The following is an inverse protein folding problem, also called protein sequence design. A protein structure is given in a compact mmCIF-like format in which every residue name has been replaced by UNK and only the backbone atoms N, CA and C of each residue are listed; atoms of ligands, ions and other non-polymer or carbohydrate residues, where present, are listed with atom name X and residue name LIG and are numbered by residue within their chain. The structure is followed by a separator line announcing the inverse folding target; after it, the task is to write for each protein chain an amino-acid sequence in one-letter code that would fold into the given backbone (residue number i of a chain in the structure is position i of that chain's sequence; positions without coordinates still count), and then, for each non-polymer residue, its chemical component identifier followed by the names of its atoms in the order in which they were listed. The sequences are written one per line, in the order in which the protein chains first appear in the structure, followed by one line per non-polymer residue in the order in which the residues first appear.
data_IF_101636723579
#
_entry.id   IF_101636723579
#
_cell.length_a   1.000
_cell.length_b   1.000
_cell.length_c   1.000
_cell.angle_alpha   90.00
_cell.angle_beta   90.00
_cell.angle_gamma   90.00
#
_symmetry.space_group_name_H-M   'P 1'
#
loop_
_entity.id
_entity.type
_entity.pdbx_description
1 polymer ?
#
# COMPACT_ATOMS: atom_id res chain seq x y z
N UNK A 1 -58.44 -67.60 1.78
CA UNK A 1 -57.15 -66.68 1.44
C UNK A 1 -57.23 -65.41 2.46
N UNK A 2 -56.24 -65.73 3.70
CA UNK A 2 -56.24 -64.44 4.64
C UNK A 2 -54.52 -64.60 5.29
N UNK A 3 -54.09 -63.56 4.39
CA UNK A 3 -53.20 -63.24 5.07
C UNK A 3 -53.17 -62.21 6.18
N UNK A 4 -52.25 -62.68 6.89
CA UNK A 4 -51.98 -62.75 8.52
C UNK A 4 -51.27 -61.34 8.12
N UNK A 5 -51.21 -60.12 8.56
CA UNK A 5 -51.11 -58.80 8.90
C UNK A 5 -49.70 -58.75 9.01
N UNK A 6 -48.59 -57.52 8.76
CA UNK A 6 -47.26 -57.83 9.20
C UNK A 6 -47.31 -56.73 10.49
N UNK A 7 -46.80 -56.86 10.99
CA UNK A 7 -46.82 -55.95 12.49
C UNK A 7 -45.78 -54.63 12.36
N UNK A 8 -46.38 -53.46 12.01
CA UNK A 8 -45.38 -52.44 11.93
C UNK A 8 -44.45 -52.62 13.31
N UNK A 9 -43.01 -51.87 13.24
CA UNK A 9 -42.52 -52.19 14.42
C UNK A 9 -42.60 -50.73 14.52
N UNK A 10 -42.41 -50.85 16.49
CA UNK A 10 -42.40 -49.78 17.06
C UNK A 10 -41.56 -48.85 16.99
N UNK A 11 -42.14 -47.87 16.78
CA UNK A 11 -41.98 -45.86 16.53
C UNK A 11 -40.52 -46.07 17.58
N UNK A 12 -39.04 -45.93 16.74
CA UNK A 12 -37.65 -46.07 17.65
C UNK A 12 -38.12 -44.11 17.68
N UNK A 13 -38.38 -43.56 18.20
CA UNK A 13 -38.09 -42.28 18.78
C UNK A 13 -36.97 -42.79 19.73
N UNK A 14 -35.75 -42.13 18.78
CA UNK A 14 -34.13 -41.71 19.70
C UNK A 14 -33.16 -40.84 18.01
N UNK A 15 -33.61 -39.87 18.27
CA UNK A 15 -32.22 -39.10 18.32
C UNK A 15 -30.65 -39.40 18.30
N UNK A 16 -30.83 -40.44 17.54
CA UNK A 16 -29.27 -40.66 16.85
C UNK A 16 -29.12 -39.66 15.98
N UNK A 17 -28.29 -38.66 16.87
CA UNK A 17 -27.10 -37.86 16.09
C UNK A 17 -27.12 -38.04 14.63
N UNK A 18 -27.39 -37.15 14.17
CA UNK A 18 -26.73 -36.90 12.53
C UNK A 18 -25.47 -36.18 13.11
N UNK A 19 -24.01 -37.04 13.01
CA UNK A 19 -22.71 -36.52 12.98
C UNK A 19 -22.52 -35.86 11.99
N UNK A 20 -22.91 -34.22 12.10
CA UNK A 20 -22.39 -33.10 11.56
C UNK A 20 -21.05 -33.16 11.80
N UNK A 21 -20.24 -33.81 10.60
CA UNK A 21 -18.98 -33.13 10.63
C UNK A 21 -18.54 -31.89 10.89
N UNK A 22 -18.02 -31.59 11.68
CA UNK A 22 -17.87 -30.24 12.47
C UNK A 22 -17.01 -29.79 10.51
N UNK A 23 -17.26 -29.27 10.03
CA UNK A 23 -16.42 -28.04 9.24
C UNK A 23 -15.42 -27.91 10.01
N UNK A 24 -14.34 -28.29 9.53
CA UNK A 24 -12.88 -27.38 10.23
C UNK A 24 -13.55 -25.99 10.21
N UNK A 25 -13.04 -25.97 11.17
CA UNK A 25 -13.08 -24.07 11.77
C UNK A 25 -12.17 -23.41 10.38
N UNK A 26 -12.29 -22.94 9.54
CA UNK A 26 -10.86 -21.99 8.72
C UNK A 26 -10.51 -21.47 9.54
N UNK A 27 -9.36 -21.54 10.29
CA UNK A 27 -8.53 -21.01 10.93
C UNK A 27 -7.81 -20.69 9.77
N UNK A 28 -8.37 -18.80 10.34
CA UNK A 28 -7.98 -17.99 9.83
C UNK A 28 -6.17 -18.37 10.20
N UNK A 29 -5.31 -18.73 9.30
CA UNK A 29 -3.90 -18.95 9.39
C UNK A 29 -3.33 -17.80 8.60
N UNK A 30 -3.22 -16.79 9.81
CA UNK A 30 -2.85 -15.56 9.76
C UNK A 30 -1.85 -15.49 8.93
N UNK A 31 -0.97 -15.32 8.08
CA UNK A 31 0.36 -15.20 7.89
C UNK A 31 1.32 -14.51 8.69
N UNK A 32 1.25 -15.13 9.60
CA UNK A 32 2.39 -14.21 10.76
C UNK A 32 4.36 -13.57 10.43
N UNK A 33 4.61 -12.73 9.64
CA UNK A 33 5.84 -12.17 9.51
C UNK A 33 6.53 -11.92 10.41
N UNK A 34 7.58 -12.71 11.41
CA UNK A 34 8.52 -12.08 12.21
C UNK A 34 9.46 -11.63 11.56
N UNK A 35 9.71 -10.43 11.93
CA UNK A 35 10.28 -9.49 11.26
C UNK A 35 12.35 -9.67 12.43
N UNK A 36 13.21 -9.85 12.48
CA UNK A 36 14.38 -9.59 13.42
C UNK A 36 14.12 -7.80 13.46
N UNK A 37 14.42 -7.75 15.20
CA UNK A 37 14.76 -6.29 15.54
C UNK A 37 15.65 -5.61 14.71
N UNK A 38 17.01 -6.32 14.39
CA UNK A 38 17.92 -5.52 13.37
C UNK A 38 17.47 -5.56 12.22
N UNK A 39 16.54 -6.40 11.52
CA UNK A 39 15.90 -6.19 10.21
C UNK A 39 15.25 -4.55 10.37
N UNK A 40 14.77 -4.30 11.23
CA UNK A 40 13.49 -3.24 11.76
C UNK A 40 14.41 -2.48 11.88
N UNK A 41 15.16 -1.95 12.53
CA UNK A 41 16.25 -1.01 12.43
C UNK A 41 17.09 -0.08 11.13
N UNK A 42 17.65 -1.66 10.10
CA UNK A 42 17.96 -1.61 9.52
C UNK A 42 17.51 -0.59 8.42
N UNK A 43 16.22 -1.15 8.39
CA UNK A 43 15.37 -0.61 7.44
C UNK A 43 14.60 0.90 7.52
N UNK A 44 14.41 1.31 8.72
CA UNK A 44 14.66 2.25 9.32
C UNK A 44 15.72 3.61 9.29
N UNK A 45 16.84 2.80 9.42
CA UNK A 45 18.29 3.61 9.12
C UNK A 45 18.04 3.96 6.95
N UNK A 46 18.14 3.22 6.75
CA UNK A 46 17.93 2.99 5.44
C UNK A 46 16.56 3.84 4.62
N UNK A 47 15.59 3.91 5.49
CA UNK A 47 14.19 4.76 4.88
C UNK A 47 14.84 6.35 5.37
N UNK A 48 15.50 6.70 6.34
CA UNK A 48 16.36 7.80 6.55
C UNK A 48 17.46 8.38 5.72
N UNK A 49 18.10 7.87 4.99
CA UNK A 49 18.88 7.75 4.55
C UNK A 49 18.27 7.98 2.95
N UNK A 50 17.33 7.13 2.25
CA UNK A 50 16.68 7.42 1.28
C UNK A 50 15.76 9.02 1.49
N UNK A 51 15.52 9.56 2.42
CA UNK A 51 14.90 10.64 2.55
C UNK A 51 15.80 11.72 2.49
N UNK A 52 17.21 11.45 3.36
CA UNK A 52 18.27 12.48 3.13
C UNK A 52 18.43 12.86 1.63
N UNK A 53 18.78 11.76 0.73
CA UNK A 53 19.32 11.65 -0.55
C UNK A 53 18.03 12.39 -1.61
N UNK A 54 16.88 11.99 -1.48
CA UNK A 54 15.57 12.75 -2.04
C UNK A 54 15.31 14.05 -1.40
N UNK A 55 15.66 14.68 -0.37
CA UNK A 55 15.63 15.88 0.02
C UNK A 55 16.72 16.36 -0.41
N UNK A 56 15.82 17.42 -1.77
CA UNK A 56 16.96 18.73 -2.19
C UNK A 56 17.96 19.01 -1.64
N UNK A 57 19.29 19.14 -2.03
CA UNK A 57 20.05 20.15 -0.95
C UNK A 57 20.32 21.00 -2.01
N UNK A 58 19.22 21.96 -1.02
CA UNK A 58 19.21 23.38 -1.14
C UNK A 58 20.32 24.34 -0.88
N UNK A 59 21.01 24.62 -1.26
CA UNK A 59 21.73 25.42 -0.99
C UNK A 59 21.67 26.69 -0.66
N UNK A 60 21.02 27.42 0.40
CA UNK A 60 20.85 28.45 0.41
C UNK A 60 21.40 29.84 0.02
N UNK A 61 22.88 29.62 0.17
CA UNK A 61 23.39 30.84 -0.65
C UNK A 61 23.45 31.17 -1.90
N UNK A 62 23.31 30.25 -2.51
CA UNK A 62 23.10 30.11 -4.03
C UNK A 62 21.38 30.23 -4.50
N UNK A 63 20.45 30.02 -3.83
CA UNK A 63 19.20 30.71 -3.26
C UNK A 63 18.76 31.85 -3.33
N UNK A 64 19.98 32.66 -2.45
CA UNK A 64 19.82 34.30 -2.11
C UNK A 64 20.77 34.69 -2.97
N UNK A 65 21.96 34.33 -3.65
CA UNK A 65 22.56 35.52 -4.96
C UNK A 65 21.16 35.53 -6.34
N UNK A 66 20.62 33.67 -6.72
CA UNK A 66 19.53 33.67 -7.80
C UNK A 66 18.59 34.80 -7.24
N UNK A 67 18.08 35.09 -6.17
CA UNK A 67 17.07 36.03 -6.02
C UNK A 67 17.40 37.58 -5.79
N UNK A 68 18.78 37.83 -5.41
CA UNK A 68 19.06 39.08 -5.76
C UNK A 68 19.23 39.51 -7.42
N UNK A 69 19.89 38.46 -8.24
CA UNK A 69 19.89 38.61 -9.13
C UNK A 69 18.43 39.16 -10.22
N UNK A 70 17.50 37.92 -9.71
CA UNK A 70 16.14 38.37 -9.81
C UNK A 70 15.44 39.79 -10.01
N UNK A 71 15.75 40.27 -8.27
CA UNK A 71 15.48 41.59 -8.35
C UNK A 71 16.02 42.66 -9.45
N UNK A 72 17.54 42.77 -9.26
CA UNK A 72 17.88 43.39 -10.20
C UNK A 72 17.33 43.76 -11.56
N UNK A 73 16.74 42.51 -12.15
CA UNK A 73 16.46 41.85 -13.47
C UNK A 73 16.78 41.62 -14.32
N UNK A 74 18.70 41.15 -13.98
CA UNK A 74 19.46 40.44 -14.53
C UNK A 74 19.07 39.41 -15.67
N UNK A 75 17.61 38.82 -15.12
CA UNK A 75 17.16 37.55 -15.57
C UNK A 75 16.02 38.36 -17.03
N UNK A 76 15.91 39.39 -17.01
CA UNK A 76 14.27 40.48 -17.87
C UNK A 76 15.14 40.54 -19.39
N UNK A 77 15.76 39.31 -20.18
CA UNK A 77 16.11 39.08 -21.44
C UNK A 77 15.26 38.73 -22.20
N UNK A 78 14.73 39.05 -23.51
CA UNK A 78 13.94 38.54 -24.04
C UNK A 78 14.35 36.90 -24.44
N UNK A 79 15.95 36.64 -24.07
CA UNK A 79 16.20 34.93 -24.34
C UNK A 79 15.68 34.38 -23.18
N UNK A 80 15.62 35.12 -21.74
CA UNK A 80 15.30 33.90 -20.63
C UNK A 80 13.18 33.90 -20.79
N UNK A 81 12.95 35.19 -21.45
CA UNK A 81 11.50 34.77 -21.60
C UNK A 81 10.76 33.48 -22.81
N UNK A 82 11.82 33.43 -23.90
CA UNK A 82 11.76 32.89 -24.63
C UNK A 82 11.72 31.06 -24.13
N UNK A 83 13.23 31.10 -23.39
CA UNK A 83 13.33 29.83 -22.89
C UNK A 83 12.15 29.25 -22.00
N UNK A 84 11.62 30.52 -21.24
CA UNK A 84 10.21 30.36 -20.09
C UNK A 84 9.68 29.82 -20.82
N UNK A 85 8.92 30.06 -21.75
CA UNK A 85 7.84 30.06 -23.19
C UNK A 85 7.97 28.59 -23.01
N UNK A 86 8.93 28.09 -23.91
CA UNK A 86 9.57 26.74 -24.40
C UNK A 86 9.00 25.75 -23.60
N UNK A 87 9.19 26.30 -22.01
CA UNK A 87 9.62 25.08 -21.08
C UNK A 87 8.77 25.22 -20.68
N UNK A 88 7.87 26.01 -20.64
CA UNK A 88 6.34 26.29 -20.28
C UNK A 88 5.27 24.95 -21.27
N UNK A 89 5.23 25.46 -22.60
CA UNK A 89 4.71 24.75 -23.75
C UNK A 89 5.29 23.03 -23.30
N UNK A 90 6.50 22.60 -23.39
CA UNK A 90 6.88 21.36 -23.32
C UNK A 90 6.09 20.89 -22.06
N UNK A 91 6.17 21.70 -20.59
CA UNK A 91 5.53 21.04 -19.53
C UNK A 91 3.95 21.09 -19.45
N UNK A 92 3.07 21.61 -20.56
CA UNK A 92 1.83 21.37 -20.95
C UNK A 92 1.82 20.10 -22.41
N UNK A 93 2.97 20.15 -22.81
CA UNK A 93 2.18 19.45 -23.60
C UNK A 93 2.49 19.64 -24.89
N UNK A 94 2.12 21.21 -25.49
CA UNK A 94 2.06 21.27 -26.13
C UNK A 94 3.29 21.74 -27.67
#
# INVERSE_FOLDING_TARGET
MEIRGVDPIRGITQDSKINKIPRRDERDTSDEVEISEEARQLAEAAKIEDVVRQSPDIREDRVAEVKAKLERGEYNTQEVFDQVAERIMKALGL
#
